data_IF_358345960628
#
_entry.id   IF_358345960628
#
_cell.length_a   1.000
_cell.length_b   1.000
_cell.length_c   1.000
_cell.angle_alpha   90.00
_cell.angle_beta   90.00
_cell.angle_gamma   90.00
#
_symmetry.space_group_name_H-M   'P 1'
#
loop_
_entity.id
_entity.type
_entity.pdbx_description
1 polymer ?
#
# COMPACT_ATOMS: atom_id res chain seq x y z
N UNK A 1 -21.97 -20.90 3.34
CA UNK A 1 -22.17 -19.93 3.42
C UNK A 1 -23.47 -19.11 2.83
N UNK A 2 -23.92 -19.34 1.90
CA UNK A 2 -25.34 -18.78 0.98
C UNK A 2 -26.14 -19.39 2.16
N UNK A 3 -26.27 -20.77 2.05
CA UNK A 3 -27.45 -21.05 2.77
C UNK A 3 -27.90 -20.97 4.47
N UNK A 4 -26.28 -20.29 5.59
CA UNK A 4 -26.60 -20.67 6.67
C UNK A 4 -25.94 -19.09 7.43
N UNK A 5 -25.92 -18.21 6.65
CA UNK A 5 -25.37 -16.51 6.63
C UNK A 5 -25.16 -15.79 5.43
N UNK A 6 -26.81 -16.03 5.14
CA UNK A 6 -26.71 -14.41 3.62
C UNK A 6 -26.37 -13.47 4.50
N UNK A 7 -26.68 -13.23 5.30
CA UNK A 7 -26.30 -11.70 5.89
C UNK A 7 -24.78 -10.89 5.61
N UNK A 8 -23.42 -12.53 5.17
CA UNK A 8 -22.25 -11.66 5.47
C UNK A 8 -21.95 -12.21 4.29
N UNK A 9 -22.89 -11.85 2.81
CA UNK A 9 -22.70 -12.74 1.73
C UNK A 9 -22.28 -10.77 0.92
N UNK A 10 -22.43 -9.86 1.75
CA UNK A 10 -22.29 -8.31 1.13
C UNK A 10 -21.09 -7.94 2.04
N UNK A 11 -20.28 -8.58 2.97
CA UNK A 11 -19.51 -8.19 3.91
C UNK A 11 -18.16 -8.14 3.46
N UNK A 12 -17.78 -7.25 2.73
CA UNK A 12 -16.13 -6.82 2.93
C UNK A 12 -15.33 -7.03 3.74
N UNK A 13 -14.62 -8.01 4.70
CA UNK A 13 -13.35 -7.67 5.49
C UNK A 13 -11.97 -7.16 5.07
N UNK A 14 -11.62 -6.41 5.39
CA UNK A 14 -10.42 -5.96 5.32
C UNK A 14 -9.58 -6.10 5.63
N UNK A 15 -8.61 -7.27 5.84
CA UNK A 15 -7.66 -8.20 6.10
C UNK A 15 -6.28 -7.40 5.74
N UNK A 16 -5.68 -6.64 6.85
CA UNK A 16 -4.66 -6.02 6.97
C UNK A 16 -3.35 -6.83 7.06
N UNK A 17 -2.96 -8.09 6.24
CA UNK A 17 -1.42 -8.94 6.35
C UNK A 17 -0.60 -8.18 7.78
N UNK A 18 -0.32 -6.90 7.49
CA UNK A 18 0.86 -6.07 7.83
C UNK A 18 -0.41 -4.79 8.61
N UNK A 19 0.04 -4.85 9.75
CA UNK A 19 -1.07 -4.01 10.97
C UNK A 19 -0.01 -2.41 10.17
N UNK A 20 -1.02 -1.87 10.16
CA UNK A 20 -0.70 -0.27 9.20
C UNK A 20 -0.08 0.38 10.62
N UNK A 21 -0.22 -0.06 11.94
CA UNK A 21 0.95 0.35 13.10
C UNK A 21 2.15 0.57 12.67
N UNK A 22 3.19 1.38 12.52
CA UNK A 22 4.85 1.68 12.75
C UNK A 22 5.25 0.73 12.91
N UNK A 23 5.31 -0.28 13.41
CA UNK A 23 6.18 -1.45 14.29
C UNK A 23 6.83 -1.94 13.07
N UNK A 24 6.13 -2.90 12.30
CA UNK A 24 7.15 -4.01 12.06
C UNK A 24 7.82 -3.54 10.90
N UNK A 25 7.61 -2.67 10.02
CA UNK A 25 8.28 -2.45 8.94
C UNK A 25 9.54 -1.47 9.13
N UNK A 26 9.15 -0.84 10.33
CA UNK A 26 10.63 0.47 10.61
C UNK A 26 11.34 -0.07 11.86
N UNK A 27 10.54 -0.95 11.90
CA UNK A 27 11.24 -1.99 13.44
C UNK A 27 12.60 -3.18 12.11
N UNK A 28 12.31 -3.57 11.39
CA UNK A 28 13.11 -4.10 10.31
C UNK A 28 13.97 -3.30 9.57
N UNK A 29 14.30 -1.96 9.69
CA UNK A 29 14.85 -1.24 9.15
C UNK A 29 16.05 -1.03 10.32
N UNK A 30 15.20 -0.80 11.36
CA UNK A 30 16.09 -0.24 12.21
C UNK A 30 16.79 -1.63 12.63
N UNK A 31 16.71 -2.80 13.06
CA UNK A 31 17.52 -3.93 12.88
C UNK A 31 18.34 -4.36 12.10
N UNK A 32 18.26 -3.92 10.55
CA UNK A 32 19.04 -3.96 9.13
C UNK A 32 19.91 -2.91 9.19
N UNK A 33 19.97 -1.57 10.58
CA UNK A 33 20.55 -0.57 10.60
C UNK A 33 20.58 0.30 9.29
N UNK A 34 19.23 0.17 8.29
CA UNK A 34 18.86 1.47 7.42
C UNK A 34 17.81 1.96 7.65
N UNK A 35 17.94 3.58 6.79
CA UNK A 35 16.79 4.45 7.05
C UNK A 35 14.95 4.04 6.34
N UNK A 36 14.48 3.91 7.56
CA UNK A 36 12.89 3.61 6.87
C UNK A 36 12.67 5.30 6.33
N UNK A 37 12.26 4.92 4.97
CA UNK A 37 11.91 5.50 3.95
C UNK A 37 10.14 6.16 4.41
N UNK A 38 9.40 5.03 4.13
CA UNK A 38 7.92 4.75 3.94
C UNK A 38 7.06 3.67 4.04
N UNK A 39 6.11 4.14 3.65
CA UNK A 39 4.92 2.95 3.26
C UNK A 39 4.08 3.24 2.38
N UNK A 40 4.03 2.34 1.24
CA UNK A 40 3.21 2.70 0.60
C UNK A 40 1.58 1.48 0.62
N UNK A 41 0.32 1.70 0.30
CA UNK A 41 -0.97 1.16 0.70
C UNK A 41 -0.83 0.04 -0.17
N UNK A 42 -1.40 -1.29 0.12
CA UNK A 42 -1.68 -1.98 -1.05
C UNK A 42 -3.04 -1.51 -2.30
N UNK A 43 -2.60 -1.47 -3.63
CA UNK A 43 -3.51 -0.46 -4.21
C UNK A 43 -3.92 -1.11 -5.40
N UNK A 44 -4.90 -1.83 -5.90
CA UNK A 44 -4.89 -2.52 -7.11
C UNK A 44 -5.16 -1.92 -8.26
N UNK A 45 -5.25 -0.61 -8.32
CA UNK A 45 -4.72 -0.15 -9.43
C UNK A 45 -3.43 0.63 -9.91
N UNK A 46 -2.59 0.39 -8.47
CA UNK A 46 -0.86 0.31 -8.75
C UNK A 46 -0.70 -0.85 -9.42
N UNK A 47 -1.18 -1.80 -9.41
CA UNK A 47 -1.39 -3.39 -9.90
C UNK A 47 -1.31 -3.19 -11.27
N UNK A 48 -3.04 -2.38 -11.78
CA UNK A 48 -3.65 -2.48 -13.00
C UNK A 48 -2.05 -1.54 -13.83
N UNK A 49 -2.14 0.04 -13.07
CA UNK A 49 -1.37 0.34 -13.83
C UNK A 49 0.03 0.06 -14.59
N UNK A 50 0.59 -1.00 -13.56
CA UNK A 50 2.08 -2.14 -14.31
C UNK A 50 1.61 -2.70 -15.46
N UNK A 51 0.44 -3.60 -15.23
CA UNK A 51 -0.13 -4.43 -16.47
C UNK A 51 -0.57 -4.01 -17.62
N UNK A 52 -0.77 -2.38 -17.69
CA UNK A 52 -0.86 -1.60 -18.37
C UNK A 52 0.30 -0.81 -19.36
N UNK A 53 1.57 -1.18 -18.71
CA UNK A 53 2.50 -0.25 -18.77
C UNK A 53 2.35 1.40 -18.88
N UNK A 54 1.47 1.70 -17.76
CA UNK A 54 1.49 3.17 -17.64
C UNK A 54 2.27 3.31 -16.12
N UNK A 55 2.38 4.83 -15.97
CA UNK A 55 2.30 5.20 -14.53
C UNK A 55 1.54 5.21 -13.59
N UNK A 56 1.72 4.84 -12.31
CA UNK A 56 0.98 5.41 -11.35
C UNK A 56 1.08 6.83 -11.13
N UNK A 57 1.56 8.05 -11.83
CA UNK A 57 1.57 9.33 -11.67
C UNK A 57 0.82 9.66 -12.74
N UNK A 58 0.59 8.99 -13.49
CA UNK A 58 -0.01 9.93 -15.29
C UNK A 58 -1.76 9.89 -15.31
N UNK A 59 -2.11 9.17 -14.02
CA UNK A 59 -3.53 9.27 -13.93
C UNK A 59 -4.01 9.40 -12.69
N UNK A 60 -5.23 9.91 -12.17
CA UNK A 60 -5.87 9.85 -10.86
C UNK A 60 -6.60 8.75 -10.25
N UNK A 61 -6.04 7.56 -10.86
CA UNK A 61 -6.42 6.00 -10.52
C UNK A 61 -5.76 5.41 -9.51
N UNK A 62 -4.44 5.94 -9.21
CA UNK A 62 -3.64 5.95 -8.14
C UNK A 62 -3.66 6.50 -6.84
N UNK A 63 -4.56 7.10 -6.65
CA UNK A 63 -4.82 8.13 -5.63
C UNK A 63 -4.74 7.90 -4.12
N UNK A 64 -4.26 6.68 -3.82
CA UNK A 64 -3.64 6.16 -2.65
C UNK A 64 -1.81 5.98 -2.46
N UNK A 65 -1.62 5.46 -3.30
CA UNK A 65 -0.35 4.63 -4.30
C UNK A 65 1.03 5.74 -4.28
N UNK A 66 0.10 6.97 -5.37
CA UNK A 66 1.07 8.08 -6.20
C UNK A 66 1.77 8.77 -5.16
N UNK A 67 0.82 8.85 -3.74
CA UNK A 67 1.33 10.41 -2.94
C UNK A 67 2.26 9.79 -2.20
N UNK A 68 2.39 8.93 -1.57
CA UNK A 68 3.23 7.57 -0.93
C UNK A 68 4.24 7.35 -1.24
N UNK A 69 4.43 7.27 -3.07
CA UNK A 69 5.49 6.49 -3.46
C UNK A 69 6.55 8.49 -3.59
N UNK A 70 5.27 9.68 -4.08
CA UNK A 70 5.93 10.32 -4.23
C UNK A 70 6.75 11.13 -2.86
N UNK A 71 6.40 11.00 -1.69
CA UNK A 71 6.97 11.39 -0.26
C UNK A 71 8.19 10.38 -0.39
N UNK A 72 8.27 9.12 -0.40
CA UNK A 72 9.30 8.32 -0.55
C UNK A 72 10.40 8.65 -1.91
N UNK A 73 9.84 9.13 -2.69
CA UNK A 73 10.75 9.70 -3.55
C UNK A 73 11.82 11.05 -3.29
N UNK A 74 11.05 11.92 -2.62
CA UNK A 74 11.30 13.08 -1.94
C UNK A 74 12.43 13.13 -1.14
N UNK A 75 11.78 12.20 -0.18
CA UNK A 75 13.15 11.66 0.77
C UNK A 75 14.52 11.23 0.40
N UNK A 76 14.01 10.51 -0.58
CA UNK A 76 15.02 9.75 -1.27
C UNK A 76 16.36 10.64 -1.78
N UNK A 77 15.54 11.98 -2.43
CA UNK A 77 16.09 12.78 -3.30
C UNK A 77 17.02 14.16 -2.32
N UNK A 78 16.15 13.68 -1.33
CA UNK A 78 16.89 14.72 0.15
C UNK A 78 17.89 14.06 0.73
N UNK A 79 18.41 13.05 0.31
CA UNK A 79 19.20 12.30 0.93
C UNK A 79 20.76 12.65 -0.11
#
# INVERSE_FOLDING_TARGET
MQERAPELLNLVACGEAFDSSVGRAAKMCVDAGVSFLGKVPLDPQLCKAVEESRSCFSDSKCAASAPALKQIIEKLVAT
#
